data_IF_006968844648
#
_entry.id   IF_006968844648
#
_cell.length_a   1.000
_cell.length_b   1.000
_cell.length_c   1.000
_cell.angle_alpha   90.00
_cell.angle_beta   90.00
_cell.angle_gamma   90.00
#
_symmetry.space_group_name_H-M   'P 1'
#
loop_
_entity.id
_entity.type
_entity.pdbx_description
1 polymer ?
#
# COMPACT_ATOMS: atom_id res chain seq x y z
N UNK A 1 10.17 8.36 5.37
CA UNK A 1 9.03 9.71 5.23
C UNK A 1 9.00 10.91 5.95
N UNK A 2 9.25 10.51 7.75
CA UNK A 2 9.23 12.00 8.55
C UNK A 2 10.29 12.54 8.77
N UNK A 3 11.55 11.83 8.26
CA UNK A 3 13.32 12.43 8.36
C UNK A 3 12.94 13.50 7.16
N UNK A 4 12.11 12.91 5.96
CA UNK A 4 12.23 13.39 4.96
C UNK A 4 11.40 14.40 4.76
N UNK A 5 10.51 14.59 5.78
CA UNK A 5 8.86 15.75 5.78
C UNK A 5 7.82 15.04 5.20
N UNK A 6 7.46 13.66 4.87
CA UNK A 6 6.84 13.42 3.58
C UNK A 6 5.49 12.53 4.03
N UNK A 7 5.95 12.76 5.41
CA UNK A 7 4.79 11.70 6.45
C UNK A 7 2.89 12.21 6.46
N UNK A 8 2.91 13.93 5.82
CA UNK A 8 1.50 14.15 5.61
C UNK A 8 1.26 13.94 4.23
N UNK A 9 1.98 13.87 3.41
CA UNK A 9 1.63 13.16 2.45
C UNK A 9 0.89 11.84 2.04
N UNK A 10 1.30 10.95 2.97
CA UNK A 10 0.83 9.93 2.50
C UNK A 10 1.02 8.82 2.10
N UNK A 11 0.53 7.56 2.37
CA UNK A 11 0.92 6.38 1.64
C UNK A 11 -0.45 5.53 1.14
N UNK A 12 -0.31 5.39 -0.28
CA UNK A 12 -1.36 4.50 -0.48
C UNK A 12 -1.36 2.73 -0.39
N UNK A 13 -2.08 2.18 -0.02
CA UNK A 13 -2.13 1.00 0.74
C UNK A 13 -3.34 0.04 -0.05
N UNK A 14 -2.61 -0.95 -0.95
CA UNK A 14 -3.02 -2.41 -1.26
C UNK A 14 -2.73 -3.55 -1.72
N UNK A 15 -3.60 -4.28 -2.18
CA UNK A 15 -3.72 -5.76 -2.24
C UNK A 15 -4.27 -6.25 -3.61
N UNK A 16 -3.79 -7.65 -3.54
CA UNK A 16 -4.24 -8.50 -4.71
C UNK A 16 -5.46 -9.76 -3.83
N UNK A 17 -5.86 -10.32 -4.93
CA UNK A 17 -6.72 -11.54 -4.47
C UNK A 17 -6.16 -12.64 -3.30
N UNK A 18 -5.07 -12.67 -3.01
CA UNK A 18 -4.28 -13.77 -2.24
C UNK A 18 -4.25 -13.66 -0.90
N UNK A 19 -4.42 -14.86 -0.58
CA UNK A 19 -4.70 -15.80 1.11
C UNK A 19 -3.98 -14.10 2.03
N UNK A 20 -5.06 -13.91 2.87
CA UNK A 20 -4.48 -12.71 3.71
C UNK A 20 -3.94 -10.81 3.39
N UNK A 21 -4.20 -10.87 1.92
CA UNK A 21 -4.21 -9.60 1.11
C UNK A 21 -4.84 -8.60 2.09
N UNK A 22 -6.32 -8.72 2.59
CA UNK A 22 -6.62 -7.93 3.46
C UNK A 22 -6.36 -7.73 4.50
N UNK A 23 -6.17 -8.26 5.45
CA UNK A 23 -5.53 -8.41 6.68
C UNK A 23 -3.91 -7.52 6.87
N UNK A 24 -3.34 -8.58 5.98
CA UNK A 24 -1.84 -7.54 5.96
C UNK A 24 -1.96 -6.21 5.51
N UNK A 25 -3.00 -5.60 4.79
CA UNK A 25 -3.51 -3.84 4.04
C UNK A 25 -3.69 -3.60 5.43
N UNK A 26 -4.52 -4.34 5.90
CA UNK A 26 -5.00 -3.63 7.40
C UNK A 26 -4.17 -3.06 8.45
N UNK A 27 -3.63 -4.51 8.80
CA UNK A 27 -2.46 -4.11 9.78
C UNK A 27 -1.54 -3.09 9.34
N UNK A 28 -0.91 -2.71 7.82
CA UNK A 28 0.23 -2.34 7.66
C UNK A 28 -0.51 -0.38 7.89
N UNK A 29 -2.27 -0.33 7.86
CA UNK A 29 -2.54 0.58 7.68
C UNK A 29 -2.66 1.13 9.23
N UNK A 30 -2.78 0.23 10.16
CA UNK A 30 -2.73 0.63 12.05
C UNK A 30 -1.13 0.95 11.74
N UNK A 31 -0.21 0.54 12.11
CA UNK A 31 1.30 -0.02 12.25
C UNK A 31 1.71 2.04 11.63
N UNK A 32 0.98 2.12 10.63
CA UNK A 32 1.86 3.80 9.64
C UNK A 32 0.82 4.70 10.79
N UNK A 33 -0.74 4.52 10.48
CA UNK A 33 -1.44 5.05 11.64
C UNK A 33 -0.43 5.51 13.15
N UNK A 34 -0.01 4.51 13.67
CA UNK A 34 0.36 4.24 15.20
C UNK A 34 1.71 5.18 15.01
N UNK A 35 2.73 5.30 13.66
CA UNK A 35 3.90 6.29 13.28
C UNK A 35 3.48 6.93 12.93
N UNK A 36 2.19 8.14 12.86
CA UNK A 36 1.72 9.46 12.51
C UNK A 36 1.86 9.83 11.02
N UNK A 37 1.61 8.71 10.36
CA UNK A 37 1.90 8.84 8.93
C UNK A 37 0.62 8.35 7.98
N UNK A 38 0.65 9.16 7.51
CA UNK A 38 -1.07 9.40 6.66
C UNK A 38 -1.27 8.14 5.58
N UNK A 39 -2.14 7.35 5.90
CA UNK A 39 -2.47 6.53 4.30
C UNK A 39 -4.02 6.28 4.17
N UNK A 40 -3.87 5.71 3.09
CA UNK A 40 -5.15 5.17 1.96
C UNK A 40 -5.28 4.10 1.87
N UNK A 41 -6.46 3.26 2.15
CA UNK A 41 -6.46 2.06 2.28
C UNK A 41 -7.65 1.96 1.05
N UNK A 42 -7.16 0.72 0.16
CA UNK A 42 -8.47 0.56 -1.06
C UNK A 42 -9.01 -0.07 -0.38
N UNK A 43 -10.36 0.14 -0.59
CA UNK A 43 -11.51 -0.50 0.02
C UNK A 43 -11.87 -2.16 -0.27
N UNK A 44 -11.00 -2.71 -1.36
CA UNK A 44 -11.09 -4.13 -2.10
C UNK A 44 -9.87 -4.44 -2.79
N UNK A 45 -9.19 -5.84 -2.98
CA UNK A 45 -8.53 -6.39 -4.04
C UNK A 45 -8.11 -5.59 -5.07
N UNK A 46 -7.05 -4.63 -5.80
CA UNK A 46 -6.83 -3.98 -6.39
C UNK A 46 -6.14 -3.64 -7.05
N UNK A 47 -5.62 -4.00 -8.66
CA UNK A 47 -4.78 -4.23 -9.49
C UNK A 47 -3.37 -3.30 -9.41
N UNK A 48 -2.12 -3.62 -9.39
CA UNK A 48 -1.58 -2.59 -9.07
C UNK A 48 -1.40 -1.42 -10.06
N UNK A 49 -1.77 -1.06 -11.42
CA UNK A 49 -2.00 -0.26 -12.21
C UNK A 49 -2.81 0.95 -11.70
N UNK A 50 -3.67 0.71 -10.73
CA UNK A 50 -4.73 1.03 -9.87
C UNK A 50 -3.97 2.02 -8.64
N UNK A 51 -3.19 1.13 -7.89
CA UNK A 51 -2.51 1.43 -7.25
C UNK A 51 -1.14 2.84 -7.62
N UNK A 52 -0.82 2.60 -8.79
CA UNK A 52 0.30 3.35 -8.87
C UNK A 52 -0.96 5.17 -9.51
N UNK A 53 -1.70 4.48 -10.13
CA UNK A 53 -2.70 5.96 -10.37
C UNK A 53 -3.26 6.86 -9.12
N UNK A 54 -3.53 5.90 -8.47
CA UNK A 54 -3.45 6.51 -6.88
C UNK A 54 -2.75 7.51 -5.99
N UNK A 55 -1.44 6.59 -5.92
CA UNK A 55 -0.11 7.69 -5.94
C UNK A 55 -0.42 8.94 -6.60
N UNK A 56 -0.36 8.54 -7.90
CA UNK A 56 -0.36 10.18 -8.46
C UNK A 56 -1.47 11.22 -8.14
N UNK A 57 -2.56 10.36 -7.99
CA UNK A 57 -3.70 11.04 -7.64
C UNK A 57 -3.99 11.55 -6.65
N UNK A 58 -3.59 11.10 -5.49
CA UNK A 58 -3.91 11.78 -4.12
C UNK A 58 -2.33 12.23 -3.90
N UNK A 59 -1.23 12.55 -4.28
CA UNK A 59 -0.24 13.39 -4.21
C UNK A 59 1.01 12.54 -3.61
N UNK A 60 0.61 11.23 -2.94
CA UNK A 60 0.80 10.70 -1.92
C UNK A 60 2.51 10.47 -2.33
N UNK A 61 3.75 9.83 -1.30
CA UNK A 61 5.02 9.67 -1.16
C UNK A 61 5.01 8.66 -1.73
N UNK A 62 4.19 7.83 -1.62
CA UNK A 62 4.45 6.11 -2.48
C UNK A 62 3.34 5.32 -2.06
N UNK A 63 3.22 4.08 -2.53
CA UNK A 63 2.15 3.31 -2.15
C UNK A 63 3.18 1.51 -1.64
N UNK A 64 2.30 0.89 -1.10
CA UNK A 64 2.58 -0.45 -0.46
C UNK A 64 1.56 -1.34 -1.33
N UNK A 65 1.92 -2.16 -1.94
CA UNK A 65 1.06 -3.11 -2.66
C UNK A 65 1.41 -4.60 -1.89
N UNK A 66 1.01 -5.81 -1.29
CA UNK A 66 1.11 -6.84 -0.86
C UNK A 66 0.19 -7.60 -2.33
N UNK A 67 1.32 -8.25 -3.36
CA UNK A 67 1.45 -9.31 -4.95
C UNK A 67 2.48 -9.69 -4.96
N UNK A 68 2.31 -10.90 -5.46
CA UNK A 68 3.18 -11.60 -5.43
C UNK A 68 2.98 -11.76 -7.27
N UNK A 69 2.60 -10.76 -7.54
CA UNK A 69 2.59 -10.44 -9.16
C UNK A 69 1.97 -11.95 -9.95
N UNK A 70 2.97 -12.76 -10.95
CA UNK A 70 2.68 -14.07 -11.61
C UNK A 70 2.96 -15.26 -10.49
N UNK A 71 4.06 -15.26 -9.29
CA UNK A 71 4.14 -16.15 -8.72
C UNK A 71 2.86 -17.36 -8.37
N UNK A 72 2.66 -18.16 -8.35
CA UNK A 72 1.77 -19.37 -7.76
C UNK A 72 1.36 -18.66 -6.38
N UNK A 73 -0.17 -19.02 -6.16
CA UNK A 73 -1.27 -18.10 -5.25
C UNK A 73 -0.51 -18.48 -3.71
N UNK A 74 0.02 -19.13 -3.46
CA UNK A 74 0.62 -19.20 -2.06
C UNK A 74 1.86 -18.62 -2.07
N UNK A 75 2.21 -17.64 -2.51
CA UNK A 75 3.23 -16.93 -2.38
C UNK A 75 2.57 -15.39 -2.29
N UNK A 76 3.20 -14.88 -1.28
CA UNK A 76 2.61 -12.98 -1.39
C UNK A 76 4.12 -12.42 -0.77
N UNK A 77 4.18 -10.61 -0.92
CA UNK A 77 5.23 -10.34 -1.14
C UNK A 77 4.42 -8.61 -0.64
N UNK A 78 5.77 -8.28 -0.02
CA UNK A 78 5.20 -6.26 -0.17
C UNK A 78 6.26 -5.85 -0.73
N UNK A 79 5.15 -5.03 -1.81
CA UNK A 79 5.95 -3.85 -2.81
C UNK A 79 6.35 -2.41 -2.27
N UNK A 80 7.00 -1.66 -2.45
CA UNK A 80 6.64 -0.35 -1.78
C UNK A 80 7.53 0.63 -3.46
N UNK A 81 6.14 1.26 -3.77
CA UNK A 81 6.76 2.02 -5.11
C UNK A 81 6.35 3.76 -4.44
N UNK A 82 8.06 4.39 -4.41
CA UNK A 82 8.01 5.83 -4.14
C UNK A 82 7.51 6.78 -5.36
N UNK A 83 6.87 7.61 -5.08
CA UNK A 83 6.23 8.94 -6.17
C UNK A 83 7.61 9.35 -6.37
#
# INVERSE_FOLDING_TARGET
>A
LREQGEHEKGVVVGYDARFMGDQFARETVRVLAGSGIKSFLCNRDTPTPVIAFEILRHRAAGGINFTASHNPSNYNGLKFSPS
#
